data_IF_472053886227
#
_entry.id   IF_472053886227
#
_cell.length_a   1.000
_cell.length_b   1.000
_cell.length_c   1.000
_cell.angle_alpha   90.00
_cell.angle_beta   90.00
_cell.angle_gamma   90.00
#
_symmetry.space_group_name_H-M   'P 1'
#
loop_
_entity.id
_entity.type
_entity.pdbx_description
1 polymer ?
#
# COMPACT_ATOMS: atom_id res chain seq x y z
N UNK A 1 -14.48 -17.71 18.72
CA UNK A 1 -13.56 -18.10 17.39
C UNK A 1 -13.60 -17.15 16.42
N UNK A 2 -12.16 -16.74 15.99
CA UNK A 2 -12.44 -15.94 14.96
C UNK A 2 -12.64 -16.13 14.07
N UNK A 3 -13.44 -16.27 12.73
CA UNK A 3 -13.47 -16.50 11.09
C UNK A 3 -11.65 -17.02 10.60
N UNK A 4 -12.08 -17.25 9.78
CA UNK A 4 -10.78 -17.66 9.07
C UNK A 4 -9.88 -16.41 8.69
N UNK A 5 -8.77 -16.48 8.51
CA UNK A 5 -8.28 -14.93 7.86
C UNK A 5 -8.28 -14.87 6.30
N UNK A 6 -8.63 -13.88 5.93
CA UNK A 6 -8.83 -13.31 4.82
C UNK A 6 -8.08 -12.65 4.15
N UNK A 7 -6.90 -11.82 4.49
CA UNK A 7 -6.29 -10.95 4.11
C UNK A 7 -4.62 -11.52 4.29
N UNK A 8 -3.62 -11.42 3.07
CA UNK A 8 -2.30 -12.00 4.19
C UNK A 8 -1.68 -11.02 3.42
N UNK A 9 -0.84 -9.89 4.08
CA UNK A 9 0.61 -9.44 3.58
C UNK A 9 1.66 -10.22 4.03
N UNK A 10 2.45 -10.37 2.80
CA UNK A 10 3.81 -10.62 2.92
C UNK A 10 5.08 -9.66 2.19
N UNK A 11 5.66 -9.60 3.18
CA UNK A 11 7.00 -8.20 3.72
C UNK A 11 8.19 -8.66 3.06
N UNK A 12 8.52 -8.22 1.60
CA UNK A 12 9.59 -9.11 1.34
C UNK A 12 10.33 -7.44 1.67
N UNK A 13 11.68 -6.78 1.71
CA UNK A 13 12.52 -6.26 2.64
C UNK A 13 13.64 -5.69 1.22
N UNK A 14 13.69 -6.24 0.33
CA UNK A 14 14.33 -5.83 -0.69
C UNK A 14 14.80 -5.08 -1.82
N UNK A 15 15.72 -4.18 -1.58
CA UNK A 15 15.39 -3.01 -2.42
C UNK A 15 17.08 -3.03 -2.98
N UNK A 16 17.19 -3.30 -4.52
CA UNK A 16 18.03 -2.60 -5.35
C UNK A 16 19.32 -1.63 -4.74
N UNK A 17 18.40 -0.27 -4.61
CA UNK A 17 18.45 0.74 -3.85
C UNK A 17 17.51 1.67 -2.96
N UNK A 18 17.96 2.23 -1.80
CA UNK A 18 17.30 2.79 -0.98
C UNK A 18 16.96 3.86 -1.71
N UNK A 19 15.62 4.50 -1.76
CA UNK A 19 15.14 5.95 -1.82
C UNK A 19 15.19 6.64 -0.67
N UNK A 20 15.50 8.12 -0.81
CA UNK A 20 15.97 9.01 0.13
C UNK A 20 14.60 9.42 1.08
N UNK A 21 13.62 9.03 0.25
CA UNK A 21 12.49 9.13 0.53
C UNK A 21 11.57 8.27 1.25
N UNK A 22 12.07 7.16 1.96
CA UNK A 22 10.95 6.01 1.76
C UNK A 22 10.77 5.44 3.09
N UNK A 23 10.19 5.48 3.69
CA UNK A 23 9.42 5.29 5.41
C UNK A 23 9.75 3.61 5.22
N UNK A 24 9.17 3.08 4.63
CA UNK A 24 8.43 1.56 4.73
C UNK A 24 10.46 0.25 5.63
N UNK A 25 9.85 -0.20 5.89
CA UNK A 25 10.86 -1.05 6.62
C UNK A 25 11.73 -1.97 5.00
N UNK A 26 13.16 -1.62 4.69
CA UNK A 26 13.53 -1.98 3.53
C UNK A 26 15.19 -2.15 4.07
N UNK A 27 15.92 -2.84 2.88
CA UNK A 27 17.38 -3.00 3.21
C UNK A 27 17.94 -3.89 1.91
N UNK A 28 19.01 -3.32 1.31
CA UNK A 28 19.38 -3.55 0.29
C UNK A 28 19.66 -4.99 0.07
N UNK A 29 19.35 -5.52 -0.94
CA UNK A 29 19.41 -6.83 -1.87
C UNK A 29 20.72 -7.21 -1.44
N UNK A 30 20.39 -8.52 -0.11
CA UNK A 30 21.58 -9.13 -0.02
C UNK A 30 21.67 -10.61 -0.68
N UNK A 31 22.01 -11.20 -1.92
CA UNK A 31 21.77 -12.11 -2.67
C UNK A 31 22.03 -13.62 -1.94
N UNK A 32 23.26 -13.40 -0.84
CA UNK A 32 23.34 -14.59 0.12
C UNK A 32 22.22 -15.27 0.78
N UNK A 33 21.70 -13.99 1.24
CA UNK A 33 20.23 -14.41 2.03
C UNK A 33 18.99 -14.86 1.66
N UNK A 34 19.14 -14.25 0.28
CA UNK A 34 17.63 -14.19 -0.34
C UNK A 34 16.77 -15.43 -0.67
N UNK A 35 17.73 -16.60 -0.88
CA UNK A 35 17.03 -18.13 -0.41
C UNK A 35 16.31 -18.28 1.14
N UNK A 36 17.33 -18.37 1.72
CA UNK A 36 16.63 -18.49 2.96
C UNK A 36 15.69 -17.75 3.60
N UNK A 37 16.03 -16.92 3.02
CA UNK A 37 14.60 -15.28 3.50
C UNK A 37 13.29 -15.88 3.26
N UNK A 38 13.57 -16.40 1.75
CA UNK A 38 12.36 -17.14 1.13
C UNK A 38 11.51 -18.21 1.81
N UNK A 39 13.00 -19.68 2.62
CA UNK A 39 12.15 -20.34 3.16
C UNK A 39 12.34 -20.30 4.50
N UNK A 40 12.36 -19.16 5.13
CA UNK A 40 11.77 -18.53 6.58
C UNK A 40 10.16 -17.75 6.20
N UNK A 41 10.22 -17.35 5.02
CA UNK A 41 8.94 -17.13 4.83
C UNK A 41 7.80 -17.87 4.51
N UNK A 42 8.24 -19.20 4.12
CA UNK A 42 7.20 -20.49 4.11
C UNK A 42 7.20 -21.15 5.37
N UNK A 43 8.22 -21.25 6.11
CA UNK A 43 8.50 -21.68 7.76
C UNK A 43 7.88 -20.78 8.47
N UNK A 44 7.52 -19.86 8.66
CA UNK A 44 6.83 -19.25 9.13
C UNK A 44 5.21 -19.08 8.49
N UNK A 45 4.83 -19.40 7.18
CA UNK A 45 3.32 -19.43 7.42
C UNK A 45 2.82 -20.59 7.43
N UNK A 46 3.83 -21.84 7.76
CA UNK A 46 3.57 -23.23 8.04
C UNK A 46 3.29 -23.22 9.61
N UNK A 47 4.01 -22.52 9.88
CA UNK A 47 3.62 -22.17 12.09
C UNK A 47 2.34 -21.61 12.16
N UNK A 48 1.76 -20.44 11.37
CA UNK A 48 0.81 -19.73 11.93
C UNK A 48 -0.60 -20.58 10.80
N UNK A 49 -0.65 -21.41 10.06
CA UNK A 49 -1.71 -22.21 9.79
C UNK A 49 -1.52 -23.48 10.94
N UNK A 50 -1.03 -23.67 11.97
CA UNK A 50 -1.52 -24.54 12.80
C UNK A 50 -2.02 -23.90 14.03
N UNK A 51 -2.29 -22.58 14.17
CA UNK A 51 -2.24 -22.16 14.87
C UNK A 51 -4.24 -21.00 14.51
N UNK A 52 -4.17 -20.72 13.34
CA UNK A 52 -5.10 -19.80 12.68
C UNK A 52 -5.38 -20.65 11.28
N UNK A 53 -6.66 -20.97 11.02
CA UNK A 53 -7.61 -20.92 9.87
C UNK A 53 -7.38 -19.77 9.07
N UNK A 54 -6.70 -20.47 7.72
CA UNK A 54 -5.76 -19.44 6.84
C UNK A 54 -7.08 -19.82 5.10
N UNK A 55 -7.52 -18.85 4.81
CA UNK A 55 -8.47 -19.14 3.75
C UNK A 55 -8.35 -17.52 2.88
N UNK A 56 -7.42 -17.32 2.17
CA UNK A 56 -7.27 -16.03 1.50
C UNK A 56 -8.08 -15.32 0.57
N UNK A 57 -9.08 -14.22 1.04
CA UNK A 57 -9.16 -13.45 -0.29
C UNK A 57 -8.21 -12.74 -0.88
N UNK A 58 -7.46 -12.36 -0.62
CA UNK A 58 -6.11 -11.75 -0.94
C UNK A 58 -5.03 -12.35 -0.24
N UNK A 59 -3.76 -11.89 -1.32
CA UNK A 59 -2.30 -12.29 -0.76
C UNK A 59 -2.00 -10.26 -1.57
N UNK A 60 -1.21 -9.90 -0.53
CA UNK A 60 -0.18 -8.89 -0.99
C UNK A 60 1.21 -8.73 -0.28
N UNK A 61 2.13 -8.81 -1.80
CA UNK A 61 3.50 -8.88 -1.80
C UNK A 61 4.20 -7.35 -2.18
N UNK A 62 4.42 -7.11 -0.77
CA UNK A 62 5.24 -5.57 -0.36
C UNK A 62 6.71 -5.51 0.18
N UNK A 63 6.53 -3.91 0.37
CA UNK A 63 7.59 -3.61 1.14
C UNK A 63 8.73 -3.16 0.71
N UNK A 64 9.59 -3.27 0.21
CA UNK A 64 11.02 -3.33 -0.84
C UNK A 64 10.37 -3.02 -1.82
N UNK A 65 11.14 -4.16 -2.54
CA UNK A 65 10.58 -4.35 -3.86
C UNK A 65 10.62 -5.95 -4.15
N UNK A 66 9.81 -6.52 -3.88
CA UNK A 66 9.31 -8.10 -4.01
C UNK A 66 9.93 -8.47 -5.78
N UNK A 67 9.84 -7.70 -6.64
CA UNK A 67 10.27 -8.08 -8.02
C UNK A 67 11.47 -7.94 -7.92
N UNK A 68 12.67 -7.93 -7.08
CA UNK A 68 14.04 -7.60 -7.09
C UNK A 68 14.41 -9.00 -6.89
N UNK A 69 13.76 -10.12 -6.48
CA UNK A 69 14.13 -11.10 -6.83
C UNK A 69 13.93 -12.28 -7.75
N UNK A 70 15.46 -13.01 -7.71
CA UNK A 70 14.69 -14.10 -8.72
C UNK A 70 14.08 -14.85 -9.06
N UNK A 71 13.44 -15.52 -10.16
CA UNK A 71 12.32 -16.36 -10.93
C UNK A 71 12.34 -17.32 -9.99
N UNK A 72 13.42 -18.36 -9.70
CA UNK A 72 13.47 -19.47 -8.69
C UNK A 72 13.02 -19.07 -7.44
N UNK A 73 14.01 -18.10 -6.82
CA UNK A 73 13.35 -17.46 -5.75
C UNK A 73 11.67 -16.77 -5.93
N UNK A 74 11.47 -16.27 -6.18
CA UNK A 74 9.74 -15.87 -6.53
C UNK A 74 9.20 -17.43 -6.90
N UNK A 75 9.52 -18.37 -7.76
CA UNK A 75 8.81 -19.60 -7.73
C UNK A 75 8.80 -20.35 -6.52
N UNK A 76 9.88 -20.48 -5.49
CA UNK A 76 9.45 -21.33 -4.31
C UNK A 76 8.40 -20.38 -3.83
N UNK A 77 8.24 -19.53 -3.57
CA UNK A 77 7.27 -18.47 -2.44
C UNK A 77 5.99 -18.94 -3.32
N UNK A 78 6.08 -18.60 -4.78
CA UNK A 78 4.41 -18.45 -4.58
C UNK A 78 4.03 -20.07 -5.13
N UNK A 79 4.79 -21.03 -5.37
CA UNK A 79 4.29 -22.24 -5.68
C UNK A 79 4.03 -22.67 -3.91
N UNK A 80 5.44 -22.53 -3.18
CA UNK A 80 4.62 -23.24 -1.85
C UNK A 80 4.06 -22.15 -0.98
N UNK A 81 3.06 -21.04 -1.05
CA UNK A 81 1.82 -20.28 -0.92
C UNK A 81 0.82 -21.33 -1.69
N UNK A 82 0.88 -21.86 -3.10
CA UNK A 82 -0.14 -22.02 -3.50
C UNK A 82 -0.20 -23.91 -3.17
N UNK A 83 0.35 -24.36 -2.44
CA UNK A 83 0.95 -26.13 -2.18
C UNK A 83 0.39 -25.76 -0.55
N UNK A 84 0.05 -24.66 0.11
CA UNK A 84 0.14 -24.62 1.46
C UNK A 84 -1.16 -23.69 1.74
N UNK A 85 -2.08 -23.39 1.09
CA UNK A 85 -3.53 -22.28 1.42
C UNK A 85 -4.33 -22.94 0.50
N UNK A 86 -5.58 -22.87 0.49
CA UNK A 86 -6.75 -22.89 -0.23
C UNK A 86 -6.90 -21.75 -0.71
N UNK A 87 -6.64 -21.94 -2.46
CA UNK A 87 -6.68 -20.62 -2.71
C UNK A 87 -8.52 -20.06 -3.48
N UNK A 88 -8.95 -20.99 -3.44
CA UNK A 88 -10.15 -21.17 -4.38
C UNK A 88 -11.02 -20.19 -3.76
N UNK A 89 -10.94 -19.25 -2.62
CA UNK A 89 -11.54 -18.10 -2.75
C UNK A 89 -10.47 -16.81 -3.08
N UNK A 90 -9.67 -16.84 -3.78
CA UNK A 90 -8.60 -15.66 -3.49
C UNK A 90 -9.11 -15.49 -5.04
N UNK A 91 -9.45 -13.90 -4.48
CA UNK A 91 -10.01 -12.83 -5.91
C UNK A 91 -8.78 -11.94 -6.39
N UNK A 92 -8.20 -11.77 -5.34
CA UNK A 92 -6.44 -10.84 -5.56
C UNK A 92 -5.21 -11.19 -4.69
N UNK A 93 -4.31 -11.57 -6.06
CA UNK A 93 -2.97 -11.95 -5.66
C UNK A 93 -2.65 -10.72 -6.39
N UNK A 94 -1.64 -9.43 -5.28
CA UNK A 94 -0.96 -8.37 -5.76
C UNK A 94 0.49 -8.65 -5.29
N UNK A 95 1.38 -8.08 -6.51
CA UNK A 95 3.09 -8.23 -6.06
C UNK A 95 3.24 -6.46 -6.19
N UNK A 96 4.01 -6.00 -5.66
CA UNK A 96 4.78 -4.78 -5.94
C UNK A 96 6.25 -4.91 -7.10
N UNK A 97 6.19 -4.03 -7.50
CA UNK A 97 7.71 -3.93 -9.06
C UNK A 97 7.69 -2.43 -9.41
N UNK A 98 9.01 -2.29 -8.71
CA UNK A 98 9.35 -1.14 -9.58
C UNK A 98 9.93 -1.56 -11.43
N UNK A 99 9.77 -0.33 -11.52
CA UNK A 99 10.42 0.09 -13.14
C UNK A 99 11.69 -1.03 -13.23
N UNK A 100 11.71 -1.18 -14.60
CA UNK A 100 13.31 -2.11 -14.71
C UNK A 100 13.27 -3.44 -14.17
N UNK A 101 12.77 -4.21 -13.00
CA UNK A 101 12.87 -5.27 -12.28
C UNK A 101 11.78 -6.29 -12.90
N UNK A 102 11.34 -5.88 -13.70
CA UNK A 102 10.33 -6.69 -14.29
C UNK A 102 10.77 -7.38 -16.20
N UNK A 103 11.05 -8.34 -16.41
CA UNK A 103 11.46 -8.69 -17.60
C UNK A 103 10.23 -9.32 -18.36
N UNK A 104 10.14 -9.45 -19.61
CA UNK A 104 8.92 -10.32 -20.14
C UNK A 104 8.81 -11.75 -19.76
N UNK A 105 9.53 -12.25 -19.28
CA UNK A 105 10.16 -14.02 -19.00
C UNK A 105 9.34 -13.60 -17.22
N UNK A 106 9.79 -12.63 -16.77
CA UNK A 106 9.49 -12.98 -15.56
C UNK A 106 8.10 -12.04 -15.35
N UNK A 107 7.60 -11.50 -16.05
CA UNK A 107 6.27 -10.96 -16.28
C UNK A 107 5.54 -11.88 -16.30
N UNK A 108 5.29 -12.74 -17.43
CA UNK A 108 5.05 -13.45 -17.77
C UNK A 108 4.80 -15.32 -16.80
N UNK A 109 6.05 -15.30 -16.32
CA UNK A 109 6.38 -16.64 -14.93
C UNK A 109 5.01 -15.75 -14.00
N UNK A 110 5.04 -14.64 -13.74
CA UNK A 110 4.44 -13.88 -12.44
C UNK A 110 2.74 -14.28 -12.85
N UNK A 111 2.74 -13.77 -13.97
CA UNK A 111 1.00 -14.45 -14.64
C UNK A 111 0.65 -15.68 -14.97
N UNK A 112 1.55 -16.43 -14.91
CA UNK A 112 1.41 -17.60 -14.58
C UNK A 112 1.13 -18.51 -13.67
N UNK A 113 1.82 -18.40 -12.86
CA UNK A 113 1.49 -18.75 -10.83
C UNK A 113 0.35 -17.79 -10.34
N UNK A 114 -0.74 -17.73 -11.06
CA UNK A 114 -1.01 -16.69 -10.03
C UNK A 114 -1.49 -15.48 -9.87
N UNK A 115 -0.57 -14.76 -9.68
CA UNK A 115 -0.14 -13.27 -10.09
C UNK A 115 -1.63 -12.42 -10.68
N UNK A 116 -2.47 -12.28 -9.82
CA UNK A 116 -3.56 -11.46 -10.98
C UNK A 116 -3.51 -9.52 -11.11
N UNK A 117 -2.55 -8.81 -9.76
CA UNK A 117 -2.34 -7.52 -9.85
C UNK A 117 -0.98 -7.41 -9.59
N UNK A 118 -0.57 -5.91 -10.34
CA UNK A 118 0.84 -5.44 -10.13
C UNK A 118 0.47 -4.01 -10.18
N UNK A 119 1.10 -3.69 -8.64
CA UNK A 119 1.44 -2.27 -8.41
C UNK A 119 2.79 -1.89 -9.25
N UNK A 120 3.30 -1.04 -9.46
CA UNK A 120 3.84 -0.50 -10.49
C UNK A 120 4.40 0.86 -10.08
N UNK A 121 5.26 1.30 -9.16
CA UNK A 121 5.98 2.35 -8.73
C UNK A 121 6.88 3.41 -9.40
N UNK A 122 6.01 3.71 -10.35
CA UNK A 122 6.73 5.19 -11.23
C UNK A 122 6.72 5.99 -10.62
N UNK A 123 6.31 6.77 -10.01
CA UNK A 123 6.24 7.70 -8.93
C UNK A 123 6.25 9.09 -9.46
N UNK A 124 6.80 9.71 -10.92
CA UNK A 124 6.55 10.58 -11.18
C UNK A 124 6.81 9.83 -12.93
N UNK A 125 6.42 10.98 -14.66
CA UNK A 125 6.79 10.73 -15.62
C UNK A 125 8.47 11.74 -16.07
N UNK A 126 8.43 13.15 -14.82
CA UNK A 126 9.73 13.35 -14.99
C UNK A 126 10.66 13.06 -14.54
N UNK A 127 11.89 13.08 -15.59
CA UNK A 127 13.27 12.63 -15.13
C UNK A 127 13.69 13.18 -13.87
N UNK A 128 13.79 14.53 -13.86
CA UNK A 128 14.55 15.10 -12.58
C UNK A 128 13.68 15.21 -11.33
N UNK A 129 12.63 14.19 -11.32
CA UNK A 129 12.01 14.26 -10.01
C UNK A 129 12.05 12.61 -9.73
N UNK A 130 12.04 11.95 -10.34
CA UNK A 130 12.95 11.07 -10.31
C UNK A 130 14.23 10.57 -9.96
N UNK A 131 15.22 11.50 -10.40
CA UNK A 131 16.57 11.45 -9.86
C UNK A 131 16.31 12.26 -8.51
N UNK A 132 15.95 13.05 -8.51
CA UNK A 132 15.58 13.78 -6.63
C UNK A 132 15.24 12.88 -6.19
N UNK A 133 14.07 11.59 -6.24
CA UNK A 133 13.58 10.98 -5.42
C UNK A 133 14.27 9.68 -5.27
N UNK A 134 15.59 9.76 -6.17
CA UNK A 134 16.58 8.85 -5.95
C UNK A 134 16.75 7.26 -6.56
N UNK A 135 15.45 7.38 -7.39
CA UNK A 135 14.49 6.17 -8.23
C UNK A 135 15.85 5.91 -9.64
N UNK A 136 16.13 4.52 -9.77
CA UNK A 136 16.55 3.66 -10.84
C UNK A 136 16.64 3.92 -12.05
N UNK A 137 14.99 4.45 -11.92
CA UNK A 137 14.78 4.30 -13.54
C UNK A 137 14.14 5.67 -14.06
N UNK A 138 14.29 5.58 -15.39
CA UNK A 138 13.76 6.96 -16.35
C UNK A 138 12.26 6.85 -16.39
N UNK A 139 11.50 7.77 -16.88
CA UNK A 139 10.10 7.53 -17.65
C UNK A 139 10.01 6.63 -18.89
N UNK A 140 10.74 6.88 -19.55
CA UNK A 140 10.83 5.98 -20.75
C UNK A 140 11.27 4.30 -20.12
N UNK A 141 11.66 3.78 -19.70
CA UNK A 141 11.90 2.79 -18.58
C UNK A 141 10.27 1.97 -17.93
N UNK A 142 9.72 3.31 -17.38
CA UNK A 142 9.58 3.11 -16.85
C UNK A 142 7.60 2.68 -17.34
N UNK A 143 7.71 3.15 -19.00
CA UNK A 143 6.57 3.26 -19.71
C UNK A 143 6.89 1.64 -20.50
N UNK A 144 8.19 1.05 -20.74
CA UNK A 144 8.30 -0.32 -21.17
C UNK A 144 7.72 -0.87 -20.08
N UNK A 145 8.14 -0.78 -18.84
CA UNK A 145 7.91 -2.14 -17.65
C UNK A 145 6.60 -1.81 -17.98
N UNK A 146 5.38 -0.97 -18.20
CA UNK A 146 4.14 -1.16 -18.39
C UNK A 146 3.76 -1.87 -19.82
N UNK A 147 4.59 -1.75 -20.41
CA UNK A 147 4.01 -2.40 -21.84
C UNK A 147 4.36 -3.94 -21.65
N UNK A 148 5.44 -3.95 -20.93
CA UNK A 148 5.98 -5.99 -21.24
C UNK A 148 4.93 -6.57 -19.74
N UNK A 149 4.13 -5.90 -18.96
CA UNK A 149 3.27 -6.03 -18.08
C UNK A 149 1.96 -6.50 -18.84
N UNK A 150 1.31 -5.39 -20.02
CA UNK A 150 0.55 -5.82 -20.75
C UNK A 150 0.76 -6.60 -21.34
N UNK A 151 1.39 -6.45 -22.08
CA UNK A 151 2.36 -7.70 -23.09
C UNK A 151 2.36 -9.14 -22.46
N UNK A 152 2.49 -9.35 -21.48
CA UNK A 152 2.14 -10.60 -20.64
C UNK A 152 0.65 -10.83 -20.05
N UNK A 153 -0.37 -9.71 -20.52
CA UNK A 153 -1.48 -10.15 -19.81
C UNK A 153 -2.27 -10.14 -18.78
N UNK A 154 -1.89 -8.90 -18.24
CA UNK A 154 -1.76 -8.09 -16.97
C UNK A 154 -3.28 -7.42 -17.07
N UNK A 155 -4.13 -7.66 -16.70
CA UNK A 155 -5.06 -6.71 -17.03
C UNK A 155 -5.77 -5.93 -15.61
N UNK A 156 -5.31 -6.14 -14.82
CA UNK A 156 -5.19 -5.23 -13.36
C UNK A 156 -3.78 -4.43 -12.83
N UNK A 157 -3.08 -3.32 -13.41
CA UNK A 157 -2.34 -2.56 -13.22
C UNK A 157 -2.55 -1.42 -12.55
N UNK A 158 -1.57 -1.43 -11.35
CA UNK A 158 -2.10 0.02 -10.81
C UNK A 158 -0.28 0.52 -11.23
N UNK A 159 -0.20 2.17 -11.34
CA UNK A 159 0.80 2.84 -11.23
C UNK A 159 0.31 3.86 -9.94
N UNK A 160 1.71 3.73 -9.06
CA UNK A 160 2.12 4.41 -8.17
C UNK A 160 2.46 5.80 -8.39
N UNK A 161 1.70 6.92 -7.77
CA UNK A 161 2.30 8.36 -8.60
C UNK A 161 2.79 8.82 -7.38
N UNK A 162 3.62 9.88 -6.81
CA UNK A 162 3.68 11.07 -5.78
C UNK A 162 4.00 12.61 -5.97
N UNK A 163 3.19 12.91 -5.47
CA UNK A 163 2.86 14.76 -5.60
C UNK A 163 3.46 15.34 -4.73
N UNK A 164 3.80 17.02 -4.42
CA UNK A 164 4.31 17.42 -2.89
C UNK A 164 5.87 17.19 -3.27
N UNK A 165 6.15 16.99 -3.88
CA UNK A 165 8.08 17.05 -4.13
C UNK A 165 8.51 18.13 -4.18
N UNK A 166 9.78 18.21 -3.70
CA UNK A 166 10.37 19.49 -3.38
C UNK A 166 10.34 20.13 -5.19
N UNK A 167 9.97 21.36 -5.07
CA UNK A 167 10.07 22.03 -6.32
C UNK A 167 9.29 21.63 -8.16
N UNK A 168 8.14 20.76 -7.65
CA UNK A 168 7.38 20.14 -7.97
C UNK A 168 6.62 21.27 -8.60
N UNK A 169 6.11 20.92 -10.23
CA UNK A 169 4.76 22.09 -10.27
C UNK A 169 3.38 21.90 -10.47
N UNK A 170 2.38 22.43 -10.61
CA UNK A 170 1.23 21.99 -10.76
C UNK A 170 1.48 21.25 -12.46
N UNK A 171 1.99 22.02 -13.35
CA UNK A 171 1.81 21.50 -14.49
C UNK A 171 2.75 20.52 -14.82
N UNK A 172 3.80 20.35 -14.43
CA UNK A 172 4.58 19.25 -14.03
C UNK A 172 3.46 18.06 -13.65
N UNK A 173 2.94 17.97 -12.92
CA UNK A 173 1.92 16.76 -11.60
C UNK A 173 0.62 16.87 -12.80
N UNK A 174 0.54 17.49 -13.69
CA UNK A 174 -0.90 17.67 -14.58
C UNK A 174 -0.26 16.84 -15.57
N UNK A 175 0.90 17.00 -16.09
CA UNK A 175 1.84 16.06 -17.22
C UNK A 175 1.77 14.56 -16.62
N UNK A 176 1.81 14.41 -15.62
CA UNK A 176 2.00 13.19 -15.35
C UNK A 176 1.08 12.19 -14.89
N UNK A 177 -0.32 12.80 -14.52
CA UNK A 177 -1.97 12.67 -14.56
C UNK A 177 -2.28 12.30 -16.12
N UNK A 178 -1.56 13.20 -17.16
CA UNK A 178 -2.07 12.66 -18.33
C UNK A 178 -1.28 12.09 -19.05
N UNK A 179 0.04 11.47 -19.11
CA UNK A 179 1.05 10.44 -19.50
C UNK A 179 0.08 8.79 -19.18
N UNK A 180 -0.30 9.11 -17.54
CA UNK A 180 -0.87 8.02 -16.94
C UNK A 180 -2.26 7.49 -17.14
N UNK A 181 -2.82 8.57 -17.62
CA UNK A 181 -4.20 8.01 -18.02
C UNK A 181 -4.28 7.59 -19.06
N UNK A 182 -3.15 8.18 -20.51
CA UNK A 182 -3.11 7.76 -21.80
C UNK A 182 -2.45 6.35 -21.63
N UNK A 183 -2.39 5.71 -20.97
CA UNK A 183 -1.40 4.43 -20.88
C UNK A 183 -2.69 3.42 -20.15
N UNK A 184 -4.01 4.01 -19.57
CA UNK A 184 -5.34 2.82 -19.56
C UNK A 184 -4.47 2.06 -18.39
N UNK A 185 -3.82 2.80 -17.56
CA UNK A 185 -4.17 1.11 -15.80
C UNK A 185 -5.44 1.22 -15.25
N UNK A 186 -5.76 0.27 -14.97
CA UNK A 186 -7.24 -0.30 -14.03
C UNK A 186 -6.55 0.63 -12.50
N UNK A 187 -6.15 0.85 -12.12
CA UNK A 187 -5.91 1.58 -10.64
C UNK A 187 -4.82 3.14 -10.95
N UNK A 188 -4.43 4.15 -10.31
CA UNK A 188 -3.41 4.76 -10.10
C UNK A 188 -3.61 5.15 -8.49
N UNK A 189 -2.87 5.28 -8.00
CA UNK A 189 -2.36 5.70 -6.62
C UNK A 189 -1.79 6.82 -6.99
N UNK A 190 -2.11 7.52 -6.08
CA UNK A 190 -1.55 9.67 -6.14
C UNK A 190 -1.41 9.46 -4.36
N UNK A 191 -0.06 9.30 -4.24
CA UNK A 191 0.23 9.89 -3.44
C UNK A 191 1.07 11.51 -2.69
N UNK A 192 0.55 12.00 -1.88
CA UNK A 192 1.41 13.13 -1.27
C UNK A 192 2.59 12.69 -0.64
N UNK A 193 3.61 13.61 -0.82
CA UNK A 193 4.79 13.43 -0.47
C UNK A 193 4.92 13.51 1.28
N UNK A 194 5.54 12.76 2.26
CA UNK A 194 5.24 12.82 3.51
C UNK A 194 6.90 12.75 4.09
N UNK A 195 7.08 13.95 5.14
CA UNK A 195 8.35 13.75 5.71
C UNK A 195 8.55 13.23 6.53
N UNK A 196 8.77 11.54 6.98
CA UNK A 196 8.61 10.41 7.92
C UNK A 196 10.18 10.94 8.32
N UNK A 197 9.87 10.85 10.01
CA UNK A 197 11.33 10.27 10.39
C UNK A 197 12.25 9.54 10.23
N UNK A 198 13.56 9.33 10.21
CA UNK A 198 14.28 8.25 9.69
C UNK A 198 14.94 8.46 8.50
N UNK A 199 14.16 9.24 7.43
CA UNK A 199 14.45 9.50 6.14
C UNK A 199 15.24 10.45 5.92
N UNK A 200 15.93 10.68 4.46
CA UNK A 200 17.03 11.31 3.99
C UNK A 200 15.66 12.49 4.12
N UNK A 201 15.34 12.54 3.60
CA UNK A 201 13.93 13.68 2.97
C UNK A 201 13.38 14.15 4.23
N UNK A 202 13.29 13.63 5.58
CA UNK A 202 12.86 14.34 6.50
C UNK A 202 14.11 15.33 7.27
N UNK A 203 15.29 14.53 7.33
CA UNK A 203 16.39 15.60 7.62
C UNK A 203 16.49 16.65 6.90
N UNK A 204 16.48 17.17 5.57
CA UNK A 204 16.83 18.13 4.62
C UNK A 204 15.81 18.67 5.01
N UNK A 205 14.52 18.15 5.01
CA UNK A 205 13.36 19.29 5.37
C UNK A 205 13.81 19.98 6.73
N UNK A 206 14.08 19.63 7.76
CA UNK A 206 14.62 19.60 9.29
C UNK A 206 15.79 21.13 8.91
N UNK A 207 16.15 20.95 8.08
CA UNK A 207 17.66 21.98 7.63
C UNK A 207 17.06 23.14 7.26
N UNK A 208 15.73 23.55 6.41
CA UNK A 208 15.15 23.73 5.41
C UNK A 208 14.95 24.03 4.03
N UNK A 209 15.94 22.84 3.87
CA UNK A 209 16.55 22.76 2.55
C UNK A 209 14.98 22.47 1.34
N UNK A 210 14.05 21.50 2.17
CA UNK A 210 12.82 21.34 0.84
C UNK A 210 11.86 21.96 2.60
N UNK A 211 10.72 22.41 1.56
CA UNK A 211 9.34 23.09 2.38
C UNK A 211 7.99 22.27 1.90
N UNK A 212 7.54 22.32 2.90
CA UNK A 212 5.71 21.69 2.82
C UNK A 212 5.40 23.08 2.70
N UNK A 213 4.18 22.76 1.62
CA UNK A 213 2.97 24.14 2.18
C UNK A 213 1.80 23.50 1.56
N UNK A 214 1.04 23.46 3.05
CA UNK A 214 -0.14 22.75 2.88
C UNK A 214 -1.19 23.09 2.10
N UNK A 215 -1.25 24.40 1.71
CA UNK A 215 -2.47 24.96 0.71
C UNK A 215 -1.44 24.22 -1.12
N UNK A 216 -0.62 24.37 -1.20
CA UNK A 216 0.00 23.66 -2.62
C UNK A 216 -0.53 22.37 -2.73
N UNK A 217 -0.40 21.67 -1.48
CA UNK A 217 -0.44 20.11 -1.47
C UNK A 217 -2.05 19.96 -1.78
N UNK A 218 -2.44 20.77 -1.06
CA UNK A 218 -4.17 20.66 -1.47
C UNK A 218 -4.31 20.79 -2.34
N UNK A 219 -4.43 21.94 -3.19
CA UNK A 219 -4.13 22.20 -5.16
C UNK A 219 -3.34 20.84 -5.70
N UNK A 220 -2.07 20.23 -5.80
CA UNK A 220 -2.15 18.98 -6.05
C UNK A 220 -3.19 17.59 -5.98
N UNK A 221 -3.93 17.56 -5.01
CA UNK A 221 -4.73 16.75 -4.38
C UNK A 221 -6.33 17.19 -5.26
N UNK A 222 -6.68 18.51 -5.13
CA UNK A 222 -7.67 19.03 -6.01
C UNK A 222 -7.44 18.68 -7.34
N UNK A 223 -6.68 18.92 -8.11
CA UNK A 223 -5.89 18.41 -9.42
C UNK A 223 -5.89 16.83 -9.47
N UNK A 224 -5.95 16.31 -8.97
CA UNK A 224 -5.80 14.82 -8.65
C UNK A 224 -7.29 14.19 -8.71
N UNK A 225 -8.22 14.80 -7.80
CA UNK A 225 -9.27 13.92 -7.63
C UNK A 225 -9.99 15.23 -9.01
N UNK A 226 -9.94 16.15 -9.57
CA UNK A 226 -10.76 16.78 -10.84
C UNK A 226 -10.04 16.28 -11.94
N UNK A 227 -9.69 15.64 -12.49
CA UNK A 227 -8.92 15.01 -13.67
C UNK A 227 -9.15 13.17 -13.48
N UNK A 228 -8.79 13.34 -12.68
CA UNK A 228 -8.85 11.22 -12.60
C UNK A 228 -10.27 11.15 -12.62
N UNK A 229 -11.28 11.83 -11.95
CA UNK A 229 -12.58 11.69 -11.68
C UNK A 229 -13.38 12.01 -13.18
N UNK A 230 -12.50 13.22 -13.56
CA UNK A 230 -13.33 13.18 -15.42
C UNK A 230 -13.41 12.19 -16.50
N UNK A 231 -11.80 11.65 -16.14
CA UNK A 231 -11.61 10.60 -16.53
C UNK A 231 -11.72 8.87 -16.49
N UNK A 232 -13.29 9.11 -15.53
CA UNK A 232 -13.99 7.89 -14.83
C UNK A 232 -13.10 6.86 -14.29
N UNK A 233 -12.57 7.32 -13.49
CA UNK A 233 -11.96 6.85 -12.12
C UNK A 233 -12.61 7.57 -10.99
N UNK A 234 -13.03 5.89 -10.44
CA UNK A 234 -13.61 6.43 -8.76
C UNK A 234 -12.39 6.48 -7.79
N UNK A 235 -12.42 7.71 -7.33
CA UNK A 235 -11.91 8.07 -6.46
C UNK A 235 -12.76 7.28 -4.65
N UNK A 236 -11.87 6.44 -4.78
CA UNK A 236 -12.47 5.59 -3.87
C UNK A 236 -11.76 5.55 -2.13
N UNK A 237 -10.47 6.21 -2.27
CA UNK A 237 -10.14 6.38 -0.62
C UNK A 237 -9.35 7.64 -1.31
N UNK A 238 -8.73 8.37 0.12
CA UNK A 238 -7.81 9.77 -0.09
C UNK A 238 -6.89 9.60 -1.12
N UNK A 239 -5.87 8.43 -1.15
CA UNK A 239 -5.02 8.41 -2.41
C UNK A 239 -5.19 7.13 -3.75
N UNK A 240 -6.29 6.39 -3.72
CA UNK A 240 -6.62 5.99 -4.58
C UNK A 240 -7.55 6.11 -5.22
N UNK A 241 -7.16 5.72 -7.08
CA UNK A 241 -8.43 5.96 -7.71
C UNK A 241 -8.46 4.63 -8.49
N UNK A 242 -9.78 4.10 -9.16
CA UNK A 242 -9.88 3.21 -9.69
C UNK A 242 -10.79 2.91 -10.94
N UNK A 243 -10.79 2.21 -12.00
CA UNK A 243 -11.57 1.72 -12.66
C UNK A 243 -12.95 1.38 -12.11
N UNK A 244 -14.12 1.56 -12.54
CA UNK A 244 -15.30 0.88 -11.93
C UNK A 244 -14.84 -0.77 -11.90
N UNK A 245 -14.50 -1.49 -10.58
CA UNK A 245 -14.77 -2.89 -10.39
C UNK A 245 -13.21 -2.93 -9.84
N UNK A 246 -12.44 -2.14 -10.24
CA UNK A 246 -10.47 -2.45 -9.48
C UNK A 246 -9.96 -1.70 -9.05
N UNK A 247 -10.88 -1.36 -7.76
CA UNK A 247 -10.80 -1.11 -6.74
C UNK A 247 -9.89 -2.26 -5.60
N UNK A 248 -8.62 -1.69 -5.46
CA UNK A 248 -7.72 -3.06 -4.25
C UNK A 248 -8.63 -3.12 -3.63
N UNK A 249 -9.06 -4.82 -3.32
CA UNK A 249 -9.54 -5.62 -2.51
C UNK A 249 -8.75 -5.75 -1.15
N UNK A 250 -7.70 -5.81 -0.96
CA UNK A 250 -6.49 -6.03 -0.01
C UNK A 250 -6.82 -4.64 0.68
N UNK A 251 -6.31 -3.76 -0.25
CA UNK A 251 -6.03 -1.84 0.91
C UNK A 251 -8.08 -2.03 1.14
N UNK A 252 -8.74 -2.13 0.59
CA UNK A 252 -10.05 -2.07 1.13
C UNK A 252 -10.25 -2.58 2.43
N UNK A 253 -10.08 -3.52 2.75
CA UNK A 253 -9.88 -4.37 4.00
C UNK A 253 -9.22 -3.82 4.97
N UNK A 254 -7.96 -3.42 5.01
CA UNK A 254 -7.25 -2.34 5.71
C UNK A 254 -8.41 -1.18 6.43
N UNK A 255 -8.94 -0.20 5.54
CA UNK A 255 -9.46 0.70 5.65
C UNK A 255 -10.80 0.28 6.17
N UNK A 256 -11.66 -0.91 5.73
CA UNK A 256 -12.36 -1.24 6.70
C UNK A 256 -12.14 -1.99 8.22
N UNK A 257 -11.07 -2.08 8.71
CA UNK A 257 -10.63 -2.73 9.80
C UNK A 257 -10.72 -4.31 9.98
N UNK A 258 -10.97 -5.14 8.96
CA UNK A 258 -10.54 -6.50 8.55
C UNK A 258 -9.39 -6.87 9.53
N UNK A 259 -9.54 -8.37 9.58
CA UNK A 259 -8.64 -9.08 10.47
C UNK A 259 -7.41 -8.84 9.45
N UNK A 260 -6.29 -9.08 9.30
CA UNK A 260 -5.31 -9.30 8.23
C UNK A 260 -4.36 -9.93 9.21
N UNK A 261 -3.62 -10.94 8.43
CA UNK A 261 -2.12 -11.10 8.76
C UNK A 261 -0.58 -11.44 8.06
N UNK A 262 0.19 -10.52 8.67
CA UNK A 262 1.40 -10.22 8.21
C UNK A 262 2.38 -11.21 8.11
N UNK A 263 3.25 -11.78 7.04
CA UNK A 263 4.51 -12.56 6.99
C UNK A 263 5.49 -12.02 6.27
N UNK A 264 6.53 -12.39 7.27
CA UNK A 264 7.79 -11.85 7.07
C UNK A 264 8.56 -10.34 7.83
N UNK A 265 9.47 -9.98 7.79
CA UNK A 265 10.16 -9.23 9.01
C UNK A 265 9.44 -7.88 8.55
N UNK A 266 9.01 -7.02 9.88
CA UNK A 266 8.21 -6.04 9.65
C UNK A 266 6.82 -5.50 9.96
N UNK A 267 6.32 -7.11 9.43
CA UNK A 267 5.02 -7.16 9.26
C UNK A 267 4.24 -7.14 9.85
N UNK A 268 3.11 -6.68 10.22
CA UNK A 268 2.38 -6.01 11.22
C UNK A 268 1.11 -7.12 10.69
N UNK A 269 0.13 -8.08 11.82
CA UNK A 269 -0.92 -8.34 12.18
C UNK A 269 -2.11 -8.11 12.84
N UNK A 270 -3.02 -7.68 12.50
CA UNK A 270 -4.35 -7.59 13.33
C UNK A 270 -5.09 -9.00 13.08
N UNK A 271 -5.54 -9.84 14.65
CA UNK A 271 -6.69 -10.69 14.13
C UNK A 271 -7.58 -10.58 15.57
N UNK A 272 -8.92 -10.19 15.45
CA UNK A 272 -9.56 -10.27 16.91
C UNK A 272 -9.34 -8.66 17.73
N UNK A 273 -8.75 -8.71 18.79
CA UNK A 273 -8.21 -8.05 19.56
C UNK A 273 -6.96 -7.79 19.88
N UNK A 274 -6.02 -8.93 18.75
CA UNK A 274 -4.83 -8.66 18.75
C UNK A 274 -4.22 -8.41 17.87
N UNK A 275 -2.91 -7.62 18.14
CA UNK A 275 -1.86 -7.05 17.22
C UNK A 275 -0.60 -7.19 17.50
N UNK A 276 -0.19 -7.68 16.76
CA UNK A 276 1.43 -7.86 16.27
C UNK A 276 2.31 -7.47 15.26
N UNK A 277 3.51 -7.00 15.50
CA UNK A 277 5.13 -6.48 14.80
C UNK A 277 5.87 -7.71 14.90
N UNK A 278 6.48 -8.65 13.66
CA UNK A 278 7.46 -9.02 13.35
C UNK A 278 8.64 -8.52 13.69
N UNK A 279 9.60 -9.32 14.22
CA UNK A 279 10.79 -8.60 14.06
C UNK A 279 11.33 -7.73 12.79
N UNK A 280 11.30 -6.09 13.21
CA UNK A 280 12.14 -5.57 12.06
C UNK A 280 13.30 -5.86 11.02
N UNK A 281 14.56 -6.25 12.32
CA UNK A 281 16.02 -6.90 11.10
C UNK A 281 15.43 -7.91 10.57
N UNK A 282 16.05 -8.26 9.09
CA UNK A 282 15.33 -9.80 8.19
C UNK A 282 16.29 -10.51 8.77
N UNK A 283 17.65 -10.49 9.02
CA UNK A 283 18.64 -11.62 9.92
C UNK A 283 18.06 -12.04 10.96
N UNK A 284 17.51 -11.50 12.26
CA UNK A 284 16.62 -11.69 13.07
C UNK A 284 15.73 -12.81 12.52
N UNK A 285 14.43 -12.20 11.95
CA UNK A 285 13.69 -12.83 11.94
C UNK A 285 14.01 -14.03 10.94
N UNK A 286 15.10 -14.24 10.23
CA UNK A 286 15.32 -15.33 9.69
C UNK A 286 16.09 -16.09 11.05
N UNK A 287 16.65 -16.15 11.59
CA UNK A 287 17.24 -16.79 12.40
C UNK A 287 16.16 -17.40 14.20
N UNK A 288 15.18 -16.47 14.37
CA UNK A 288 14.23 -16.67 14.91
C UNK A 288 13.51 -17.76 14.38
N UNK A 289 12.90 -17.52 12.99
CA UNK A 289 12.34 -18.33 12.40
C UNK A 289 12.82 -20.04 12.37
N UNK A 290 13.77 -19.91 12.08
CA UNK A 290 14.94 -21.33 11.76
C UNK A 290 15.26 -22.11 13.57
N UNK A 291 15.18 -20.89 13.91
CA UNK A 291 15.54 -21.62 15.40
C UNK A 291 14.27 -22.04 16.57
N UNK A 292 13.14 -22.10 15.41
CA UNK A 292 11.81 -22.42 16.24
C UNK A 292 11.13 -21.75 17.14
N UNK A 293 11.85 -20.02 16.94
CA UNK A 293 11.03 -19.27 17.72
C UNK A 293 10.33 -18.30 16.96
N UNK A 294 9.91 -17.63 17.87
CA UNK A 294 8.53 -16.93 16.97
C UNK A 294 8.78 -15.44 16.83
N UNK A 295 8.71 -15.19 15.71
CA UNK A 295 9.36 -13.92 14.83
C UNK A 295 8.92 -12.40 15.36
N UNK A 296 7.26 -12.51 16.29
CA UNK A 296 7.43 -11.73 16.62
C UNK A 296 7.89 -10.41 17.63
N UNK A 297 7.97 -9.39 17.05
CA UNK A 297 9.69 -8.63 18.00
C UNK A 297 8.15 -7.58 18.90
N UNK A 298 7.39 -7.77 18.62
CA UNK A 298 6.09 -6.61 19.50
C UNK A 298 4.80 -6.98 19.52
N UNK A 299 3.87 -7.23 20.56
CA UNK A 299 2.27 -7.27 20.53
C UNK A 299 1.42 -6.54 21.73
N UNK A 300 0.78 -6.17 21.12
CA UNK A 300 -0.47 -5.50 22.10
C UNK A 300 -1.95 -6.14 22.11
N UNK A 301 -2.46 -5.97 22.98
CA UNK A 301 -4.15 -6.38 23.01
C UNK A 301 -4.95 -5.00 22.60
N UNK A 302 -5.62 -4.91 21.89
CA UNK A 302 -6.62 -4.03 21.46
C UNK A 302 -7.64 -3.93 22.37
N UNK A 303 -8.13 -2.66 22.52
CA UNK A 303 -9.71 -2.50 23.32
C UNK A 303 -10.33 -2.21 22.66
N UNK A 304 -12.21 -2.39 22.60
CA UNK A 304 -12.90 -1.93 21.95
C UNK A 304 -12.89 -0.50 21.40
N UNK A 305 -12.38 0.41 22.72
CA UNK A 305 -12.59 1.70 22.12
C UNK A 305 -11.35 1.78 20.89
N UNK A 306 -10.20 1.64 21.34
CA UNK A 306 -8.89 1.46 20.03
C UNK A 306 -9.65 0.67 19.10
N UNK A 307 -10.64 0.10 18.99
CA UNK A 307 -10.78 -0.74 17.47
C UNK A 307 -11.92 0.12 16.71
N UNK A 308 -12.56 1.26 17.74
CA UNK A 308 -13.80 2.00 17.54
C UNK A 308 -12.57 2.79 16.87
N UNK A 309 -11.56 3.69 17.46
CA UNK A 309 -10.97 4.85 17.27
C UNK A 309 -10.40 4.79 15.74
N UNK A 310 -9.47 3.56 15.31
CA UNK A 310 -9.40 3.33 14.42
C UNK A 310 -10.29 3.27 13.45
N UNK A 311 -11.26 2.40 13.72
CA UNK A 311 -12.55 2.24 12.26
C UNK A 311 -12.70 3.58 11.83
N UNK A 312 -13.02 4.56 13.09
CA UNK A 312 -13.13 5.81 12.42
C UNK A 312 -12.06 6.37 11.64
N UNK A 313 -10.79 6.63 11.90
CA UNK A 313 -9.90 6.85 11.50
C UNK A 313 -9.87 6.81 9.79
N UNK A 314 -9.70 5.32 9.29
CA UNK A 314 -9.54 4.58 8.42
C UNK A 314 -10.68 4.60 7.69
N UNK A 315 -12.19 4.31 8.02
CA UNK A 315 -13.13 4.87 7.21
C UNK A 315 -13.44 5.99 6.90
N UNK A 316 -12.96 6.94 7.58
CA UNK A 316 -13.00 8.53 7.01
C UNK A 316 -12.53 8.31 5.65
N UNK A 317 -11.15 8.00 5.96
CA UNK A 317 -10.53 7.87 4.40
C UNK A 317 -11.16 7.44 3.36
N UNK A 318 -12.23 6.88 3.16
CA UNK A 318 -13.16 5.97 1.99
C UNK A 318 -13.92 6.62 1.65
N UNK A 319 -14.68 6.69 0.51
CA UNK A 319 -15.62 6.79 -0.45
C UNK A 319 -17.03 6.49 0.88
N UNK A 320 -16.74 5.46 1.20
CA UNK A 320 -18.18 4.95 2.03
C UNK A 320 -18.79 4.97 3.40
N UNK A 321 -17.16 5.92 3.71
CA UNK A 321 -17.47 6.53 5.29
C UNK A 321 -17.27 5.89 6.50
N UNK A 322 -17.70 6.68 7.26
CA UNK A 322 -17.91 6.15 8.99
C UNK A 322 -19.56 5.90 9.40
N UNK A 323 -19.70 4.61 10.15
CA UNK A 323 -21.24 4.68 10.40
C UNK A 323 -21.44 5.38 11.18
N UNK A 324 -22.71 6.03 11.55
CA UNK A 324 -23.49 7.04 12.38
C UNK A 324 -23.53 6.13 13.82
N UNK A 325 -23.17 4.85 14.18
CA UNK A 325 -23.14 4.30 15.19
C UNK A 325 -21.67 4.01 15.83
N UNK A 326 -20.71 4.35 14.69
CA UNK A 326 -19.46 4.52 15.11
C UNK A 326 -18.78 6.06 15.81
N UNK A 327 -19.58 7.14 15.43
CA UNK A 327 -19.67 8.37 15.73
C UNK A 327 -20.06 8.78 17.34
N UNK A 328 -20.82 7.66 17.34
CA UNK A 328 -21.69 8.21 19.08
C UNK A 328 -20.87 8.54 20.10
N UNK A 329 -21.64 9.58 20.37
CA UNK A 329 -20.11 10.15 21.66
C UNK A 329 -19.62 11.65 21.06
N UNK A 330 -20.04 11.67 19.29
CA UNK A 330 -19.01 12.85 18.87
C UNK A 330 -20.00 13.51 17.84
N UNK A 331 -21.48 13.39 18.13
CA UNK A 331 -22.55 14.64 17.72
C UNK A 331 -22.09 15.81 17.31
N UNK A 332 -21.72 16.75 18.21
CA UNK A 332 -21.11 17.87 18.10
C UNK A 332 -20.09 18.18 16.84
N UNK A 333 -19.05 17.21 16.89
CA UNK A 333 -18.25 17.54 15.79
C UNK A 333 -18.66 17.08 14.61
N UNK A 334 -19.36 16.09 14.64
CA UNK A 334 -19.94 15.31 13.33
C UNK A 334 -20.77 16.44 12.55
N UNK A 335 -21.55 17.54 13.55
CA UNK A 335 -23.05 18.28 12.76
C UNK A 335 -21.94 19.58 12.85
N UNK A 336 -20.71 20.03 13.47
CA UNK A 336 -20.14 21.22 12.60
C UNK A 336 -19.16 20.60 11.66
N UNK A 337 -18.72 19.77 11.36
CA UNK A 337 -18.29 18.93 10.60
C UNK A 337 -19.45 19.34 8.93
N UNK A 338 -19.96 18.70 9.12
CA UNK A 338 -21.48 18.44 8.44
C UNK A 338 -21.88 19.89 7.80
N UNK A 339 -21.99 21.65 8.81
CA UNK A 339 -22.41 22.15 9.03
C UNK A 339 -21.34 23.07 8.19
N UNK A 340 -19.59 23.05 8.37
CA UNK A 340 -18.79 23.23 7.62
C UNK A 340 -18.24 22.89 5.64
N UNK A 341 -19.81 21.95 5.42
CA UNK A 341 -19.34 21.01 4.21
C UNK A 341 -18.11 20.31 4.32
N UNK A 342 -17.30 19.60 5.27
CA UNK A 342 -16.65 18.93 5.29
C UNK A 342 -17.43 17.25 5.49
N UNK A 343 -18.21 17.15 6.04
CA UNK A 343 -18.68 15.82 6.18
C UNK A 343 -20.43 15.78 5.19
N UNK A 344 -20.47 14.36 4.82
CA UNK A 344 -22.16 14.61 4.24
C UNK A 344 -22.10 12.71 4.76
N UNK A 345 -23.58 13.59 4.77
CA UNK A 345 -24.46 12.11 5.28
C UNK A 345 -24.97 11.37 3.93
N UNK A 346 -24.79 9.94 3.62
CA UNK A 346 -25.10 9.22 2.73
C UNK A 346 -25.49 7.49 3.61
N UNK A 347 -26.35 6.61 3.50
CA UNK A 347 -27.14 6.20 3.96
C UNK A 347 -27.08 5.49 5.11
N UNK A 348 -26.46 6.68 6.30
CA UNK A 348 -26.65 6.64 7.33
C UNK A 348 -25.09 5.96 7.79
N UNK A 349 -24.27 6.78 7.07
CA UNK A 349 -22.87 6.95 7.05
C UNK A 349 -21.96 8.10 6.90
N UNK A 350 -21.28 8.34 7.18
CA UNK A 350 -20.58 10.04 7.22
C UNK A 350 -19.20 9.83 6.87
N UNK A 351 -19.25 10.68 5.20
CA UNK A 351 -18.23 10.43 4.79
C UNK A 351 -17.24 11.52 4.17
N UNK A 352 -16.22 12.36 4.03
CA UNK A 352 -15.71 13.56 3.98
C UNK A 352 -16.11 13.77 2.20
N UNK A 353 -16.15 15.23 2.20
CA UNK A 353 -17.01 15.76 1.15
C UNK A 353 -15.63 15.59 0.45
N UNK A 354 -15.66 16.35 -0.63
CA UNK A 354 -14.90 16.88 -1.66
C UNK A 354 -13.27 17.87 -1.04
N UNK A 355 -14.28 19.06 -0.44
CA UNK A 355 -13.43 19.41 0.87
C UNK A 355 -13.15 18.88 1.78
N UNK A 356 -13.88 18.29 2.48
CA UNK A 356 -13.54 17.54 3.97
C UNK A 356 -12.10 16.85 3.41
N UNK A 357 -11.84 16.05 2.31
CA UNK A 357 -10.88 15.40 1.53
C UNK A 357 -9.64 16.16 1.69
N UNK A 358 -9.82 16.98 1.37
CA UNK A 358 -8.08 18.13 1.58
C UNK A 358 -7.96 18.25 3.08
N UNK A 359 -8.94 18.01 4.20
CA UNK A 359 -8.58 18.14 5.27
C UNK A 359 -9.03 16.81 6.35
N UNK A 360 -8.21 15.92 5.59
CA UNK A 360 -8.97 14.63 6.37
C UNK A 360 -8.28 14.27 7.39
N UNK A 361 -7.10 14.33 7.41
CA UNK A 361 -6.07 14.59 9.11
C UNK A 361 -6.48 15.23 10.40
N UNK A 362 -6.82 16.54 9.69
CA UNK A 362 -7.46 17.28 10.52
C UNK A 362 -9.20 16.85 11.23
N UNK A 363 -10.05 16.48 10.61
CA UNK A 363 -11.41 15.83 10.74
C UNK A 363 -10.66 14.62 11.26
N UNK A 364 -10.15 13.70 11.02
CA UNK A 364 -10.28 12.67 11.61
C UNK A 364 -9.05 12.53 13.60
N UNK A 365 -8.72 13.95 13.27
CA UNK A 365 -8.11 14.10 14.87
C UNK A 365 -9.26 14.41 15.66
N UNK A 366 -9.90 15.43 15.15
CA UNK A 366 -11.17 16.06 15.92
C UNK A 366 -12.14 15.01 16.52
N UNK A 367 -12.08 13.54 15.53
CA UNK A 367 -13.16 12.45 16.35
C UNK A 367 -12.32 11.31 16.67
N UNK A 368 -11.27 11.56 17.52
CA UNK A 368 -10.30 10.26 18.16
C UNK A 368 -10.15 11.22 18.95
#
# INVERSE_FOLDING_TARGET
>A
MTGPIRHLYVHIPFCARICPYCAFYKDLLDRSQTWRFCEAILSELDRQRRSFAISPKTIYFGGGTPTALRIAQLELLLRGFRERLDLSQLVEWTMEANPGSVSARKAAFLRNLGITRISLGVQSWNDDLLKLLGREHNARQAKESFDILRAAGFSNINIDLMFGLPRQSLEQWRSTLEKTIALQPEHISAYCLTYEEDTEFFLRHARGEFRQDPDTDAEFLEMSMSILEDTGYEHYEISNYARPGFSSVHNRAYWMGEDYFGIGPSAVSTVGMQRWQNACDYRSYIDRVFAGQSPTGSAETLTSDMKRTERIALSLRTRDGVSASDLKGFERQKDEFTALGLLRESHGNFALTRQGKLLADSVAEALL
#
